data_IF_430705571232
#
_entry.id   IF_430705571232
#
_cell.length_a   1.000
_cell.length_b   1.000
_cell.length_c   1.000
_cell.angle_alpha   90.00
_cell.angle_beta   90.00
_cell.angle_gamma   90.00
#
_symmetry.space_group_name_H-M   'P 1'
#
loop_
_entity.id
_entity.type
_entity.pdbx_description
1 polymer ?
#
# COMPACT_ATOMS: atom_id res chain seq x y z
N UNK A 1 -53.14 16.42 19.89
CA UNK A 1 -53.11 16.68 18.16
C UNK A 1 -52.87 17.94 17.75
N UNK A 2 -53.55 18.88 17.83
CA UNK A 2 -54.17 20.34 17.33
C UNK A 2 -52.94 21.48 17.86
N UNK A 3 -52.64 21.29 18.84
CA UNK A 3 -51.95 21.69 19.55
C UNK A 3 -50.28 21.76 19.39
N UNK A 4 -49.99 20.47 18.29
CA UNK A 4 -48.84 19.90 17.87
C UNK A 4 -48.47 20.63 16.85
N UNK A 5 -50.04 20.17 16.14
CA UNK A 5 -50.06 20.77 14.45
C UNK A 5 -49.41 22.43 14.79
N UNK A 6 -50.10 23.12 15.44
CA UNK A 6 -50.61 24.75 15.85
C UNK A 6 -48.82 25.03 16.33
N UNK A 7 -47.99 23.92 16.74
CA UNK A 7 -46.57 24.48 17.27
C UNK A 7 -45.56 24.14 16.19
N UNK A 8 -46.16 23.07 15.24
CA UNK A 8 -44.94 22.79 14.01
C UNK A 8 -45.69 23.52 12.93
N UNK A 9 -46.75 24.28 12.73
CA UNK A 9 -46.63 25.27 11.92
C UNK A 9 -46.00 26.64 12.26
N UNK A 10 -45.78 26.87 13.37
CA UNK A 10 -45.18 28.07 13.76
C UNK A 10 -43.63 27.86 13.16
N UNK A 11 -43.12 26.94 13.63
CA UNK A 11 -41.85 26.45 13.61
C UNK A 11 -41.39 26.55 12.04
N UNK A 12 -42.62 25.99 11.16
CA UNK A 12 -42.45 26.02 10.05
C UNK A 12 -42.24 28.01 9.40
N UNK A 13 -43.39 28.40 9.88
CA UNK A 13 -43.50 29.95 9.84
C UNK A 13 -41.87 30.61 10.08
N UNK A 14 -41.38 30.15 11.21
CA UNK A 14 -39.89 30.97 12.09
C UNK A 14 -39.14 30.28 10.84
N UNK A 15 -38.69 29.10 10.03
CA UNK A 15 -37.37 28.74 9.34
C UNK A 15 -37.82 28.97 8.09
N UNK A 16 -38.73 29.36 7.38
CA UNK A 16 -39.35 30.47 5.67
C UNK A 16 -38.96 31.44 6.33
N UNK A 17 -39.59 32.53 6.99
CA UNK A 17 -38.99 33.93 7.19
C UNK A 17 -37.36 34.02 7.43
N UNK A 18 -36.69 32.76 8.34
CA UNK A 18 -34.83 33.16 8.18
C UNK A 18 -34.02 32.62 6.73
N UNK A 19 -35.11 32.06 5.97
CA UNK A 19 -34.19 31.00 5.22
C UNK A 19 -34.58 31.91 3.91
N UNK A 20 -36.20 32.44 3.74
CA UNK A 20 -36.54 32.87 2.49
C UNK A 20 -35.74 33.82 1.54
N UNK A 21 -34.48 34.33 2.06
CA UNK A 21 -33.38 34.78 0.76
C UNK A 21 -32.72 33.69 -0.35
N UNK A 22 -32.69 32.61 0.00
CA UNK A 22 -31.70 31.93 -0.20
C UNK A 22 -31.71 30.12 -0.82
N UNK A 23 -33.09 30.28 -0.08
CA UNK A 23 -33.60 28.63 -0.11
C UNK A 23 -35.19 28.57 -0.47
N UNK A 24 -35.45 27.54 -1.22
CA UNK A 24 -36.62 26.80 -1.63
C UNK A 24 -36.91 25.85 -0.76
N UNK A 25 -38.16 26.42 0.45
CA UNK A 25 -37.99 25.04 1.31
C UNK A 25 -39.50 24.21 0.56
N UNK A 26 -39.71 23.17 0.66
CA UNK A 26 -40.43 22.12 0.30
C UNK A 26 -41.02 21.02 1.70
N UNK A 27 -42.32 21.25 2.00
CA UNK A 27 -42.23 20.90 3.65
C UNK A 27 -43.68 19.87 2.95
N UNK A 28 -43.47 18.57 3.37
CA UNK A 28 -44.00 17.38 3.20
C UNK A 28 -44.28 16.41 4.63
N UNK A 29 -45.79 16.24 5.05
CA UNK A 29 -46.29 15.62 6.39
C UNK A 29 -46.00 14.01 5.99
N UNK A 30 -45.52 13.40 7.25
CA UNK A 30 -45.24 12.43 7.73
C UNK A 30 -46.77 11.41 6.52
N UNK A 31 -48.02 11.55 7.24
CA UNK A 31 -48.88 10.83 6.17
C UNK A 31 -48.36 11.13 4.52
N UNK A 32 -47.88 12.39 3.95
CA UNK A 32 -47.50 12.50 2.78
C UNK A 32 -46.23 11.75 2.09
N UNK A 33 -45.70 12.04 3.33
CA UNK A 33 -44.11 10.92 2.87
C UNK A 33 -43.93 9.28 2.69
N UNK A 34 -45.33 9.12 3.43
CA UNK A 34 -45.48 7.38 3.89
C UNK A 34 -46.20 7.02 2.29
N UNK A 35 -47.09 7.79 1.74
CA UNK A 35 -47.65 7.48 0.36
C UNK A 35 -47.10 7.48 -0.85
N UNK A 36 -45.66 8.64 -0.30
CA UNK A 36 -44.26 8.63 -1.93
C UNK A 36 -44.07 7.11 -1.93
N UNK A 37 -44.17 6.69 -3.20
CA UNK A 37 -42.69 5.92 -3.97
C UNK A 37 -41.57 6.46 -4.51
N UNK A 38 -40.79 6.29 -2.95
CA UNK A 38 -39.67 7.26 -4.04
C UNK A 38 -39.13 5.63 -4.40
N UNK A 39 -38.45 6.06 -5.60
CA UNK A 39 -37.17 4.98 -5.95
C UNK A 39 -36.62 4.75 -5.25
N UNK A 40 -36.17 3.30 -5.32
CA UNK A 40 -35.18 2.72 -4.38
C UNK A 40 -33.96 3.45 -4.32
N UNK A 41 -33.35 4.58 -3.62
CA UNK A 41 -32.40 4.79 -3.42
C UNK A 41 -31.55 4.01 -4.13
N UNK A 42 -30.45 3.71 -4.65
CA UNK A 42 -29.88 2.58 -4.91
C UNK A 42 -28.43 3.00 -3.52
N UNK A 43 -28.10 1.99 -2.58
CA UNK A 43 -27.40 2.49 -1.79
C UNK A 43 -26.20 3.08 -2.01
N UNK A 44 -25.83 2.35 -2.86
CA UNK A 44 -24.19 3.43 -3.19
C UNK A 44 -24.92 5.22 -4.06
N UNK A 45 -25.82 5.51 -3.79
CA UNK A 45 -25.60 6.73 -3.76
C UNK A 45 -25.25 7.65 -2.28
N UNK A 46 -24.44 7.07 -1.45
CA UNK A 46 -23.67 7.88 -0.47
C UNK A 46 -22.41 8.83 -1.12
N UNK A 47 -23.09 9.99 -0.56
CA UNK A 47 -21.56 11.59 -0.97
C UNK A 47 -20.63 10.51 -0.97
N UNK A 48 -19.64 10.97 -1.83
CA UNK A 48 -18.29 10.26 -1.90
C UNK A 48 -17.39 10.74 -0.26
N UNK A 49 -16.79 9.83 0.18
CA UNK A 49 -15.74 10.05 0.96
C UNK A 49 -14.53 9.62 0.37
N UNK A 50 -13.57 11.20 0.11
CA UNK A 50 -12.53 11.59 -0.67
C UNK A 50 -11.50 10.51 0.09
N UNK A 51 -11.66 10.24 1.28
CA UNK A 51 -10.55 9.52 2.48
C UNK A 51 -10.29 7.98 1.83
N UNK A 52 -11.87 7.06 1.05
CA UNK A 52 -11.77 6.05 0.91
C UNK A 52 -10.40 5.94 -0.44
N UNK A 53 -10.46 7.08 -1.25
CA UNK A 53 -9.75 7.21 -2.22
C UNK A 53 -7.62 7.11 -2.11
N UNK A 54 -7.74 7.53 -0.91
CA UNK A 54 -6.44 7.79 -0.29
C UNK A 54 -6.02 6.51 0.78
N UNK A 55 -7.18 5.85 1.53
CA UNK A 55 -6.86 4.51 2.01
C UNK A 55 -7.39 3.65 1.98
N UNK A 56 -6.07 3.13 0.76
CA UNK A 56 -5.52 1.88 0.27
C UNK A 56 -4.58 0.91 0.67
N UNK A 57 -4.35 1.22 1.80
CA UNK A 57 -2.55 0.61 2.68
C UNK A 57 -3.39 -0.86 2.99
N UNK A 58 -3.96 -1.40 2.05
CA UNK A 58 -3.78 -3.06 2.02
C UNK A 58 -4.00 -3.20 0.63
N UNK A 59 -3.23 -3.37 0.18
CA UNK A 59 -3.05 -4.53 -1.19
C UNK A 59 -3.53 -5.88 -0.44
N UNK A 60 -5.12 -6.13 -0.35
CA UNK A 60 -6.10 -7.30 -0.35
C UNK A 60 -5.16 -7.77 -1.12
N UNK A 61 -4.19 -9.18 0.00
CA UNK A 61 -3.48 -10.01 -0.74
C UNK A 61 -4.72 -10.85 -1.61
N UNK A 62 -4.69 -10.57 -2.94
CA UNK A 62 -5.22 -11.70 -3.66
C UNK A 62 -3.81 -13.26 -3.53
N UNK A 63 -4.52 -13.87 -2.90
CA UNK A 63 -3.79 -14.86 -2.43
C UNK A 63 -3.64 -15.57 -3.73
N UNK A 64 -2.47 -15.32 -4.50
CA UNK A 64 -1.57 -16.34 -5.68
C UNK A 64 -1.23 -17.37 -4.61
N UNK A 65 -2.47 -18.45 -4.42
CA UNK A 65 -1.80 -19.97 -3.91
C UNK A 65 -0.99 -20.36 -4.96
N UNK A 66 0.79 -20.50 -4.54
CA UNK A 66 1.17 -21.65 -5.22
C UNK A 66 1.25 -22.61 -4.40
N UNK A 67 1.08 -23.77 -4.94
CA UNK A 67 1.58 -25.25 -4.32
C UNK A 67 2.68 -25.85 -5.01
N UNK A 68 3.91 -25.30 -4.62
CA UNK A 68 5.21 -25.97 -4.87
C UNK A 68 5.41 -27.24 -5.11
N UNK A 69 4.52 -28.00 -4.59
CA UNK A 69 4.38 -29.67 -4.71
C UNK A 69 4.43 -30.24 -6.26
N UNK A 70 3.72 -29.22 -7.20
CA UNK A 70 3.20 -29.55 -8.81
C UNK A 70 4.18 -29.36 -9.59
N UNK A 71 4.78 -28.22 -9.39
CA UNK A 71 6.10 -27.91 -10.56
C UNK A 71 7.10 -28.92 -10.88
N UNK A 72 7.21 -29.66 -10.17
CA UNK A 72 8.76 -30.89 -10.37
C UNK A 72 8.60 -31.51 -11.12
N UNK A 73 8.07 -31.63 -12.22
CA UNK A 73 8.22 -32.79 -13.43
C UNK A 73 8.01 -32.16 -14.70
N UNK A 74 8.33 -30.53 -14.88
CA UNK A 74 8.44 -30.26 -16.19
C UNK A 74 9.59 -29.91 -17.19
N UNK A 75 10.24 -30.55 -18.23
CA UNK A 75 11.51 -30.57 -18.92
C UNK A 75 11.55 -29.26 -19.49
N UNK A 76 10.52 -28.70 -20.28
CA UNK A 76 10.62 -27.44 -21.04
C UNK A 76 9.90 -26.59 -20.50
N UNK A 77 9.66 -25.88 -19.50
CA UNK A 77 8.81 -24.63 -19.47
C UNK A 77 8.81 -24.00 -20.76
N UNK A 78 7.87 -24.00 -21.60
CA UNK A 78 7.18 -23.13 -22.31
C UNK A 78 6.15 -24.22 -23.45
N UNK A 79 4.67 -23.62 -22.89
CA UNK A 79 3.31 -23.80 -23.44
C UNK A 79 2.14 -22.57 -22.67
N UNK A 80 3.27 -21.27 -22.84
CA UNK A 80 2.38 -20.03 -22.35
C UNK A 80 0.98 -20.60 -21.35
N UNK A 81 1.02 -19.77 -19.96
CA UNK A 81 -0.12 -18.89 -19.78
C UNK A 81 -1.65 -20.11 -18.83
N UNK A 82 -0.90 -20.93 -18.24
CA UNK A 82 -1.82 -21.49 -17.39
C UNK A 82 -1.43 -21.87 -15.97
N UNK A 83 -1.68 -20.37 -15.75
CA UNK A 83 -2.22 -19.39 -14.26
C UNK A 83 -3.46 -19.25 -14.81
N UNK A 84 -4.26 -20.74 -14.37
CA UNK A 84 -5.38 -19.76 -14.36
C UNK A 84 -6.13 -18.69 -13.04
N UNK A 85 -5.92 -17.87 -13.89
CA UNK A 85 -6.42 -16.50 -13.58
C UNK A 85 -8.37 -16.77 -12.94
N UNK A 86 -8.07 -17.39 -11.84
CA UNK A 86 -9.38 -17.43 -11.28
C UNK A 86 -9.47 -15.97 -10.68
N UNK A 87 -10.11 -15.07 -11.65
CA UNK A 87 -10.34 -13.99 -11.39
C UNK A 87 -11.31 -13.95 -10.52
N UNK A 88 -11.36 -14.41 -9.19
CA UNK A 88 -12.19 -14.64 -7.80
C UNK A 88 -13.06 -13.02 -7.60
N UNK A 89 -14.04 -13.09 -8.50
CA UNK A 89 -14.99 -11.86 -7.67
C UNK A 89 -14.91 -11.86 -6.38
N UNK A 90 -15.44 -10.20 -5.70
CA UNK A 90 -15.79 -10.38 -4.50
C UNK A 90 -16.73 -11.25 -3.85
N UNK A 91 -17.42 -11.69 -4.46
CA UNK A 91 -18.09 -13.06 -3.25
C UNK A 91 -17.44 -14.05 -3.81
N UNK A 92 -17.06 -14.34 -4.73
CA UNK A 92 -15.87 -15.81 -4.76
C UNK A 92 -14.93 -16.01 -3.65
N UNK A 93 -14.38 -14.62 -3.09
CA UNK A 93 -12.98 -14.21 -2.35
C UNK A 93 -13.71 -14.89 -0.90
N UNK A 94 -14.81 -14.32 -0.66
CA UNK A 94 -15.54 -14.56 0.71
C UNK A 94 -15.85 -16.46 0.87
N UNK A 95 -16.28 -17.07 0.11
CA UNK A 95 -17.15 -18.08 -0.16
C UNK A 95 -15.65 -19.35 -0.62
N UNK A 96 -14.31 -18.93 -0.96
CA UNK A 96 -13.41 -19.88 -1.15
C UNK A 96 -13.45 -20.81 -2.48
N UNK A 97 -14.36 -20.48 -3.70
CA UNK A 97 -15.04 -21.18 -4.23
C UNK A 97 -13.77 -21.86 -5.35
N UNK A 98 -13.88 -22.80 -5.94
CA UNK A 98 -12.46 -22.98 -6.66
C UNK A 98 -12.88 -22.74 -8.29
N UNK A 99 -13.95 -22.00 -8.75
CA UNK A 99 -14.09 -20.99 -9.99
C UNK A 99 -15.53 -20.28 -10.01
N UNK A 100 -15.83 -19.06 -10.63
CA UNK A 100 -16.08 -18.04 -10.49
C UNK A 100 -17.38 -18.39 -11.30
N UNK A 101 -18.79 -18.79 -11.17
CA UNK A 101 -19.95 -18.57 -12.16
C UNK A 101 -20.55 -17.58 -12.16
N UNK A 102 -20.20 -16.16 -11.45
CA UNK A 102 -20.93 -15.37 -11.49
C UNK A 102 -20.83 -14.86 -12.75
N UNK A 103 -21.81 -13.95 -13.06
CA UNK A 103 -22.08 -13.29 -14.45
C UNK A 103 -21.35 -11.74 -14.40
N UNK A 104 -21.31 -10.85 -15.67
CA UNK A 104 -19.84 -9.49 -15.44
C UNK A 104 -20.60 -8.48 -14.37
N UNK A 105 -22.13 -9.14 -14.62
CA UNK A 105 -22.71 -7.70 -13.59
C UNK A 105 -22.79 -8.08 -12.22
N UNK A 106 -22.53 -9.25 -11.87
CA UNK A 106 -22.26 -9.66 -10.49
C UNK A 106 -21.01 -9.44 -10.15
N UNK A 107 -20.19 -9.41 -10.79
CA UNK A 107 -18.20 -9.00 -10.74
C UNK A 107 -18.06 -7.71 -10.66
N UNK A 108 -19.55 -6.70 -10.37
CA UNK A 108 -19.19 -5.38 -10.57
C UNK A 108 -18.69 -5.25 -9.12
N UNK A 109 -17.46 -3.96 -9.34
CA UNK A 109 -17.15 -3.55 -8.02
C UNK A 109 -17.20 -1.99 -7.92
N UNK A 110 -18.10 -1.26 -7.00
CA UNK A 110 -18.26 -0.26 -6.32
C UNK A 110 -17.74 0.13 -5.34
N UNK A 111 -17.12 1.19 -5.16
CA UNK A 111 -16.00 1.97 -4.80
C UNK A 111 -15.32 3.83 -4.94
N UNK A 112 -14.55 4.16 -4.59
CA UNK A 112 -13.89 5.40 -4.64
C UNK A 112 -12.46 5.20 -4.73
N UNK A 113 -11.89 5.53 -5.87
CA UNK A 113 -10.63 5.54 -6.44
C UNK A 113 -10.34 6.87 -7.01
N UNK A 114 -8.91 6.94 -6.60
CA UNK A 114 -8.13 7.74 -7.60
C UNK A 114 -7.95 7.69 -9.26
N UNK A 115 -8.14 8.54 -10.23
CA UNK A 115 -7.83 8.73 -11.41
C UNK A 115 -7.02 7.79 -11.79
N UNK A 116 -5.65 7.89 -11.61
CA UNK A 116 -4.68 7.11 -11.55
C UNK A 116 -4.97 5.59 -11.58
N UNK A 117 -5.30 5.34 -10.96
CA UNK A 117 -6.05 3.71 -10.43
C UNK A 117 -7.10 3.08 -11.30
N UNK A 118 -8.12 3.92 -11.91
CA UNK A 118 -9.40 4.08 -12.62
C UNK A 118 -8.08 3.38 -14.65
N UNK A 119 -7.63 4.61 -14.05
CA UNK A 119 -6.47 4.46 -15.50
C UNK A 119 -5.72 2.88 -15.79
N UNK A 120 -5.45 2.69 -14.74
CA UNK A 120 -4.41 1.49 -14.90
C UNK A 120 -5.55 0.23 -14.09
N UNK A 121 -6.58 -0.10 -13.94
CA UNK A 121 -7.84 -0.69 -14.27
C UNK A 121 -8.35 -0.75 -15.62
N UNK A 122 -8.68 0.49 -16.24
CA UNK A 122 -8.67 0.06 -17.27
C UNK A 122 -7.52 -0.61 -18.65
N UNK A 123 -6.27 -0.10 -18.53
CA UNK A 123 -5.35 -0.51 -18.84
C UNK A 123 -5.09 -1.86 -18.90
N UNK A 124 -5.39 -2.48 -17.72
CA UNK A 124 -5.67 -4.36 -17.09
C UNK A 124 -6.71 -4.32 -18.20
N UNK A 125 -7.82 -4.07 -18.74
CA UNK A 125 -8.67 -4.87 -19.11
C UNK A 125 -10.34 -4.40 -18.97
N UNK A 126 -9.82 -4.25 -17.09
CA UNK A 126 -11.41 -3.46 -16.90
C UNK A 126 -12.07 -2.61 -17.65
N UNK A 127 -13.46 -2.82 -17.40
CA UNK A 127 -14.20 -1.73 -17.88
C UNK A 127 -15.01 -0.75 -16.76
N UNK A 128 -15.51 0.76 -16.94
CA UNK A 128 -16.10 1.41 -16.55
C UNK A 128 -17.09 1.37 -16.55
N UNK A 129 -18.26 1.05 -15.86
CA UNK A 129 -19.47 0.93 -16.25
C UNK A 129 -20.63 2.46 -15.85
N UNK A 130 -20.24 3.02 -14.57
CA UNK A 130 -21.03 4.00 -14.49
C UNK A 130 -19.99 4.91 -13.19
N UNK A 131 -19.83 6.28 -13.60
CA UNK A 131 -19.78 7.23 -12.45
C UNK A 131 -20.82 7.07 -11.65
N UNK A 132 -20.74 7.62 -10.34
CA UNK A 132 -21.29 7.99 -9.38
C UNK A 132 -21.32 9.68 -9.02
N UNK A 133 -20.12 9.89 -8.92
CA UNK A 133 -19.77 11.16 -8.36
C UNK A 133 -18.50 11.57 -8.79
N UNK A 134 -17.71 12.33 -9.53
CA UNK A 134 -16.71 13.13 -9.74
C UNK A 134 -15.72 14.51 -9.16
N UNK A 135 -14.85 14.21 -8.31
CA UNK A 135 -14.18 15.18 -7.68
C UNK A 135 -13.22 15.89 -8.75
N UNK A 136 -13.70 16.41 -9.56
CA UNK A 136 -12.45 17.38 -10.53
C UNK A 136 -11.52 18.38 -9.67
N UNK A 137 -10.33 18.29 -9.94
CA UNK A 137 -9.53 19.17 -9.81
C UNK A 137 -9.08 20.15 -11.08
N UNK A 138 -9.30 20.96 -11.20
CA UNK A 138 -8.36 21.86 -12.10
C UNK A 138 -7.08 22.36 -12.30
N UNK A 139 -6.66 22.50 -11.41
CA UNK A 139 -5.00 22.45 -11.28
C UNK A 139 -4.12 21.48 -10.61
N UNK A 140 -2.93 20.82 -11.23
CA UNK A 140 -2.13 20.32 -10.48
C UNK A 140 -1.02 20.96 -10.42
N UNK A 141 0.05 20.43 -9.54
CA UNK A 141 0.92 20.86 -9.21
C UNK A 141 2.32 19.57 -8.29
N UNK A 142 3.28 19.73 -8.96
CA UNK A 142 3.93 19.39 -8.50
C UNK A 142 5.09 19.43 -7.01
N UNK A 143 4.74 20.59 -6.67
CA UNK A 143 5.63 21.30 -5.45
C UNK A 143 4.98 21.52 -4.07
N UNK A 144 3.48 21.06 -4.49
CA UNK A 144 2.65 21.78 -3.04
C UNK A 144 3.31 20.51 -1.55
N UNK A 145 4.25 19.68 -1.50
CA UNK A 145 4.66 18.54 -0.39
C UNK A 145 6.19 18.71 -0.90
N UNK A 146 6.72 19.08 -2.31
CA UNK A 146 8.09 19.40 -2.33
C UNK A 146 8.94 19.77 -0.90
N UNK A 147 8.59 20.88 -0.38
CA UNK A 147 9.50 21.74 0.78
C UNK A 147 9.24 20.47 2.11
N UNK A 148 8.15 19.69 2.20
CA UNK A 148 7.95 19.29 2.85
C UNK A 148 8.76 17.96 3.24
N UNK A 149 8.63 17.19 1.73
CA UNK A 149 9.63 15.85 2.10
C UNK A 149 11.09 16.20 1.34
N UNK A 150 11.04 17.43 0.80
CA UNK A 150 12.52 17.73 1.14
C UNK A 150 13.31 17.71 2.34
N UNK A 151 12.55 18.64 3.41
CA UNK A 151 12.92 19.27 4.94
C UNK A 151 13.25 17.69 5.48
N UNK A 152 12.46 16.84 5.53
CA UNK A 152 12.19 15.59 6.49
C UNK A 152 13.44 14.76 5.78
N UNK A 153 13.43 14.55 4.49
CA UNK A 153 14.71 13.55 3.79
C UNK A 153 16.05 14.54 4.39
N UNK A 154 16.09 15.43 4.24
CA UNK A 154 17.24 16.12 4.85
C UNK A 154 18.09 15.67 6.25
N UNK A 155 16.54 15.67 7.18
CA UNK A 155 16.61 15.23 8.42
C UNK A 155 16.98 13.88 8.41
N UNK A 156 16.38 13.07 8.08
CA UNK A 156 16.25 11.60 8.05
C UNK A 156 17.91 11.63 7.22
N UNK A 157 18.18 12.15 6.22
CA UNK A 157 19.54 12.05 5.42
C UNK A 157 20.96 12.36 6.94
N UNK A 158 20.42 13.33 7.67
CA UNK A 158 22.04 13.86 8.61
C UNK A 158 21.47 13.09 9.80
N UNK A 159 20.32 12.57 10.24
CA UNK A 159 20.31 11.89 11.53
C UNK A 159 21.10 10.33 11.04
N UNK A 160 21.34 9.80 9.81
CA UNK A 160 22.01 8.54 9.06
C UNK A 160 23.04 8.56 9.40
N UNK A 161 23.82 9.41 10.09
CA UNK A 161 25.53 9.44 9.84
C UNK A 161 25.08 7.77 10.68
N UNK A 162 26.81 7.86 10.70
CA UNK A 162 28.16 6.51 11.36
C UNK A 162 27.46 6.72 13.25
N UNK A 163 27.36 5.66 13.53
CA UNK A 163 27.14 5.80 14.92
C UNK A 163 28.84 5.59 15.78
N UNK A 164 30.45 5.55 14.89
CA UNK A 164 31.09 5.26 14.89
C UNK A 164 31.84 6.45 14.80
N UNK A 165 32.98 7.37 15.66
CA UNK A 165 33.64 8.59 15.33
C UNK A 165 34.53 8.83 15.96
N UNK A 166 35.56 8.92 15.46
CA UNK A 166 36.05 10.81 16.22
C UNK A 166 37.62 10.89 14.52
N UNK A 167 37.16 12.80 14.21
CA UNK A 167 36.13 13.49 14.83
C UNK A 167 35.17 12.61 14.11
N UNK A 168 34.70 11.83 13.20
CA UNK A 168 33.97 10.75 12.60
C UNK A 168 34.36 9.26 12.24
N UNK A 169 35.56 8.83 12.56
CA UNK A 169 35.94 7.32 12.66
C UNK A 169 37.24 7.01 12.59
N UNK A 170 38.03 6.30 13.47
CA UNK A 170 39.47 5.59 13.75
C UNK A 170 39.87 4.55 12.30
N UNK A 171 40.90 4.96 11.91
CA UNK A 171 41.78 4.00 10.85
C UNK A 171 41.35 2.78 11.16
N UNK A 172 41.34 1.75 12.03
CA UNK A 172 41.18 0.39 12.78
C UNK A 172 39.55 0.22 12.71
N UNK A 173 38.59 1.35 12.50
CA UNK A 173 37.26 1.17 12.00
C UNK A 173 36.97 -0.37 11.32
N UNK A 174 36.48 -1.67 11.88
CA UNK A 174 35.90 -2.56 10.90
C UNK A 174 34.78 -2.25 9.94
N UNK A 175 33.71 -1.32 10.60
CA UNK A 175 32.94 -0.16 9.78
C UNK A 175 33.52 0.59 8.89
N UNK A 176 34.69 1.06 8.61
CA UNK A 176 35.36 2.37 8.07
C UNK A 176 34.99 2.48 6.54
N UNK A 177 34.71 1.51 5.72
CA UNK A 177 34.42 0.98 4.09
C UNK A 177 33.33 1.25 4.35
N UNK A 178 32.06 0.50 5.40
CA UNK A 178 30.60 0.92 5.14
C UNK A 178 30.33 2.25 5.65
N UNK A 179 31.45 3.09 6.53
CA UNK A 179 30.70 4.83 7.16
C UNK A 179 31.04 4.95 6.26
N UNK A 180 32.38 5.39 5.17
CA UNK A 180 32.64 5.97 4.22
C UNK A 180 31.85 5.99 3.29
N UNK A 181 31.06 4.62 2.73
CA UNK A 181 30.39 4.50 1.32
C UNK A 181 29.07 4.95 2.42
N UNK A 182 28.84 5.13 3.35
CA UNK A 182 27.20 5.16 3.97
C UNK A 182 27.06 7.28 3.76
N UNK A 183 28.19 7.62 3.56
CA UNK A 183 28.88 9.24 3.98
C UNK A 183 28.59 9.51 2.63
N UNK A 184 29.31 8.69 1.27
CA UNK A 184 29.43 9.22 0.22
C UNK A 184 28.29 8.89 -0.38
N UNK A 185 27.62 8.01 -0.22
CA UNK A 185 26.26 7.52 -0.16
C UNK A 185 25.15 8.67 -0.11
N UNK A 186 25.58 9.58 1.10
CA UNK A 186 24.17 10.44 1.15
C UNK A 186 24.75 11.45 0.65
N UNK A 187 26.35 11.77 0.02
CA UNK A 187 26.72 13.15 -0.23
C UNK A 187 26.11 12.70 -2.06
N UNK A 188 26.45 11.78 -2.62
CA UNK A 188 26.03 11.36 -3.88
C UNK A 188 24.44 11.15 -4.65
N UNK A 189 23.86 10.93 -3.35
CA UNK A 189 21.94 10.93 -3.33
C UNK A 189 21.47 11.85 -2.68
N UNK A 190 22.50 12.94 -2.22
CA UNK A 190 21.71 13.74 -1.82
C UNK A 190 21.18 14.83 -2.76
N UNK A 191 19.46 14.76 -2.85
CA UNK A 191 18.98 15.74 -3.96
C UNK A 191 18.78 17.15 -3.43
N UNK A 192 19.75 17.28 -2.38
CA UNK A 192 19.40 18.56 -1.50
C UNK A 192 20.54 19.53 -1.06
N UNK A 193 20.65 21.01 -0.50
CA UNK A 193 21.71 21.26 0.29
C UNK A 193 22.35 20.43 1.42
N UNK A 194 22.75 19.43 1.69
CA UNK A 194 22.80 18.77 2.96
C UNK A 194 24.18 19.68 3.92
N UNK A 195 23.94 19.60 4.53
CA UNK A 195 24.58 20.10 5.51
C UNK A 195 25.58 19.15 6.34
N UNK A 196 27.06 19.00 5.42
CA UNK A 196 27.75 17.82 5.76
C UNK A 196 28.03 18.01 7.05
N UNK A 197 28.40 19.13 7.85
CA UNK A 197 28.53 18.94 9.22
C UNK A 197 27.54 18.76 10.49
N UNK A 198 26.37 18.75 9.78
CA UNK A 198 25.69 18.19 10.74
C UNK A 198 24.93 16.78 10.17
N UNK A 199 26.19 16.11 9.49
CA UNK A 199 25.75 14.45 9.64
C UNK A 199 26.18 13.64 10.65
N UNK A 200 25.16 13.57 11.79
CA UNK A 200 25.98 12.40 12.64
C UNK A 200 24.36 11.27 13.27
N UNK A 201 24.76 10.21 13.99
CA UNK A 201 24.35 9.07 13.59
C UNK A 201 22.96 10.04 14.72
N UNK A 202 21.81 10.05 14.79
CA UNK A 202 20.66 10.25 15.52
C UNK A 202 19.52 9.32 15.30
N UNK A 203 19.28 8.14 16.06
CA UNK A 203 18.39 7.11 15.51
C UNK A 203 17.04 7.51 16.00
N UNK A 204 17.05 8.81 16.99
CA UNK A 204 15.44 8.96 17.64
C UNK A 204 15.24 10.38 16.15
N UNK A 205 15.97 11.07 16.48
CA UNK A 205 15.66 12.39 15.11
C UNK A 205 14.98 11.44 13.69
N UNK A 206 15.74 10.38 13.27
CA UNK A 206 15.68 9.62 12.05
C UNK A 206 14.33 9.00 12.40
N UNK A 207 14.20 8.49 13.25
CA UNK A 207 12.72 7.70 13.37
C UNK A 207 11.58 8.60 13.39
N UNK A 208 11.59 9.81 13.84
CA UNK A 208 10.77 10.79 13.83
C UNK A 208 10.49 11.68 12.08
N UNK A 209 11.64 12.02 11.83
CA UNK A 209 11.99 12.08 10.27
C UNK A 209 11.39 11.29 9.42
N UNK A 210 11.32 9.89 9.48
CA UNK A 210 11.04 8.89 8.69
C UNK A 210 9.88 8.82 9.06
N UNK A 211 9.16 9.15 10.23
CA UNK A 211 7.55 8.94 10.84
C UNK A 211 6.46 10.26 9.60
N UNK A 212 7.18 11.33 10.19
CA UNK A 212 6.72 12.67 8.76
C UNK A 212 6.88 12.26 7.95
N UNK A 213 8.02 11.44 7.08
CA UNK A 213 7.30 11.27 5.54
C UNK A 213 6.84 10.17 5.14
N UNK A 214 6.49 8.86 6.33
CA UNK A 214 5.68 8.08 6.13
C UNK A 214 4.23 9.00 6.39
N UNK A 215 3.94 9.27 7.10
CA UNK A 215 3.22 10.28 7.05
C UNK A 215 2.19 10.72 6.21
N UNK A 216 2.68 10.92 4.98
CA UNK A 216 2.75 11.73 3.88
C UNK A 216 2.19 10.98 3.18
N UNK A 217 3.47 10.15 2.72
CA UNK A 217 3.41 8.78 1.49
C UNK A 217 2.14 7.87 1.80
N UNK A 218 2.12 7.33 2.75
CA UNK A 218 1.36 5.85 3.32
C UNK A 218 -0.42 6.45 2.95
N UNK A 219 -0.71 7.67 2.22
CA UNK A 219 -2.02 8.07 2.10
C UNK A 219 -2.25 8.03 0.46
N UNK A 220 -1.40 8.40 0.19
CA UNK A 220 -1.20 8.56 -1.82
C UNK A 220 -1.10 7.19 -2.48
N UNK A 221 -1.93 6.76 -3.28
CA UNK A 221 -2.53 5.76 -4.35
C UNK A 221 -0.72 5.39 -4.99
N UNK A 222 0.09 6.57 -5.49
CA UNK A 222 1.16 6.35 -5.99
C UNK A 222 2.38 4.90 -5.78
N UNK A 223 2.41 4.66 -4.45
CA UNK A 223 2.91 4.14 -3.79
C UNK A 223 2.16 2.35 -4.40
N UNK A 224 1.22 2.32 -4.77
CA UNK A 224 0.32 1.29 -5.18
C UNK A 224 0.98 0.80 -6.64
N UNK A 225 0.65 1.86 -7.40
CA UNK A 225 1.34 1.91 -8.58
C UNK A 225 2.74 1.33 -8.87
N UNK A 226 3.92 1.82 -8.18
CA UNK A 226 4.99 1.46 -8.10
C UNK A 226 5.46 0.30 -8.05
N UNK A 227 4.50 -0.86 -6.80
CA UNK A 227 4.67 -1.45 -6.58
C UNK A 227 3.77 -2.58 -7.89
N UNK A 228 2.79 -2.26 -7.94
CA UNK A 228 2.60 -3.17 -9.13
C UNK A 228 2.88 -2.89 -10.58
N UNK A 229 3.77 -2.18 -11.21
CA UNK A 229 4.78 -2.08 -11.69
C UNK A 229 6.09 -3.01 -11.60
N UNK A 230 6.40 -3.01 -10.38
CA UNK A 230 6.93 -4.53 -10.60
C UNK A 230 6.50 -5.72 -10.31
N UNK A 231 5.55 -6.02 -9.85
CA UNK A 231 4.44 -6.94 -9.73
C UNK A 231 3.95 -7.58 -11.22
N UNK A 232 3.83 -6.65 -12.30
CA UNK A 232 3.12 -6.96 -13.61
C UNK A 232 4.66 -7.26 -14.47
N UNK A 233 5.71 -7.06 -13.79
CA UNK A 233 7.14 -7.85 -14.34
C UNK A 233 7.21 -9.10 -13.80
N UNK A 234 6.81 -9.10 -13.10
CA UNK A 234 7.76 -10.69 -11.79
C UNK A 234 6.62 -11.65 -12.25
N UNK A 235 5.34 -11.53 -12.27
CA UNK A 235 4.32 -12.39 -12.32
C UNK A 235 4.06 -12.93 -11.21
N UNK A 236 3.88 -15.04 -11.90
CA UNK A 236 4.15 -15.98 -10.89
C UNK A 236 5.20 -16.06 -10.02
N UNK A 237 6.24 -15.41 -10.44
CA UNK A 237 7.44 -15.52 -9.21
C UNK A 237 7.45 -14.52 -8.12
N UNK A 238 5.77 -13.81 -7.83
CA UNK A 238 5.95 -13.09 -6.52
C UNK A 238 5.18 -14.17 -5.90
N UNK A 239 6.44 -14.67 -4.53
CA UNK A 239 5.72 -14.91 -3.48
C UNK A 239 4.71 -14.06 -2.87
N UNK A 240 5.10 -13.40 -1.84
CA UNK A 240 4.94 -12.11 -1.25
C UNK A 240 4.62 -11.00 -1.47
N UNK A 241 3.36 -9.90 -1.28
CA UNK A 241 4.04 -8.79 -1.24
C UNK A 241 2.62 -8.10 0.05
N UNK A 242 3.35 -6.85 0.40
CA UNK A 242 2.89 -6.29 1.56
C UNK A 242 3.09 -4.51 1.16
N UNK A 243 1.93 -3.71 0.77
CA UNK A 243 2.15 -2.18 0.63
C UNK A 243 3.18 -2.21 0.10
N UNK A 244 4.99 -1.64 -0.04
CA UNK A 244 6.11 -1.52 -0.55
C UNK A 244 7.33 -2.39 -0.57
N UNK A 245 6.66 -3.66 -0.56
CA UNK A 245 7.65 -4.91 -0.24
C UNK A 245 7.33 -5.59 -1.32
N UNK A 246 7.97 -6.69 -1.53
CA UNK A 246 7.93 -7.80 -2.66
C UNK A 246 9.06 -8.98 -2.37
N UNK A 247 8.38 -10.04 -1.89
CA UNK A 247 9.26 -11.44 -2.23
C UNK A 247 9.07 -12.18 -3.09
N UNK A 248 9.85 -12.76 -4.36
CA UNK A 248 9.93 -13.10 -5.17
C UNK A 248 10.58 -14.26 -5.05
N UNK A 249 10.76 -15.81 -6.02
CA UNK A 249 11.65 -16.29 -6.80
C UNK A 249 12.31 -15.88 -8.16
N UNK A 250 13.59 -15.43 -7.42
CA UNK A 250 14.48 -15.33 -8.64
C UNK A 250 14.85 -16.34 -9.27
N UNK A 251 14.77 -17.07 -10.29
CA UNK A 251 14.85 -17.96 -11.88
C UNK A 251 15.66 -17.77 -12.17
N UNK A 252 16.51 -16.32 -12.33
CA UNK A 252 17.57 -15.86 -13.31
C UNK A 252 16.82 -15.32 -15.06
N UNK A 253 15.81 -15.27 -14.97
CA UNK A 253 14.88 -15.08 -16.16
C UNK A 253 15.31 -13.43 -16.28
N UNK A 254 14.45 -12.89 -17.68
CA UNK A 254 14.62 -11.72 -18.22
C UNK A 254 13.98 -11.02 -17.19
N UNK A 255 12.20 -11.41 -16.61
CA UNK A 255 11.38 -10.75 -16.17
C UNK A 255 12.46 -10.56 -14.65
N UNK A 256 12.95 -11.38 -14.17
CA UNK A 256 13.92 -11.09 -12.99
C UNK A 256 15.25 -10.21 -12.84
N UNK A 257 15.52 -9.90 -14.37
CA UNK A 257 16.89 -9.15 -14.48
C UNK A 257 15.81 -8.24 -15.06
N UNK A 258 15.03 -7.75 -15.57
CA UNK A 258 14.33 -6.19 -15.83
C UNK A 258 13.54 -5.71 -14.12
N UNK A 259 13.69 -6.79 -13.39
CA UNK A 259 13.28 -6.26 -11.73
C UNK A 259 13.89 -5.32 -11.11
N UNK A 260 15.48 -5.67 -11.91
CA UNK A 260 16.78 -4.95 -10.94
C UNK A 260 16.54 -3.02 -11.69
N UNK A 261 15.95 -2.88 -12.61
CA UNK A 261 15.92 -1.78 -12.64
C UNK A 261 15.03 -0.35 -11.34
N UNK A 262 14.15 -1.74 -11.08
CA UNK A 262 13.77 -0.75 -9.14
C UNK A 262 14.52 -1.11 -8.48
N UNK A 263 15.75 -1.47 -8.61
CA UNK A 263 16.56 -1.75 -7.08
C UNK A 263 17.45 -0.50 -7.05
N UNK A 264 17.46 0.35 -5.85
CA UNK A 264 18.50 0.94 -5.19
C UNK A 264 17.81 1.77 -3.91
N UNK A 265 17.90 3.19 -3.67
CA UNK A 265 18.63 3.31 -2.39
C UNK A 265 17.55 4.88 -2.36
N UNK A 266 17.63 6.09 -3.85
CA UNK A 266 17.00 6.96 -3.86
C UNK A 266 15.35 6.89 -3.56
N UNK A 267 14.83 7.74 -3.42
CA UNK A 267 13.78 8.22 -2.83
C UNK A 267 12.96 7.49 -4.07
N UNK A 268 11.75 6.12 -3.32
CA UNK A 268 11.46 5.71 -4.54
C UNK A 268 11.62 4.20 -5.45
N UNK A 269 13.03 3.94 -4.41
CA UNK A 269 13.62 2.95 -5.50
C UNK A 269 13.46 2.08 -4.10
N UNK A 270 13.37 0.68 -5.16
CA UNK A 270 12.96 -0.71 -4.02
C UNK A 270 14.90 -1.41 -3.41
N UNK A 271 14.70 -1.13 -2.27
CA UNK A 271 16.18 -2.11 -1.55
C UNK A 271 15.58 -3.23 -1.29
N UNK A 272 16.37 -3.91 -1.71
CA UNK A 272 17.02 -5.09 -0.84
C UNK A 272 17.34 -5.52 0.33
N UNK A 273 16.28 -5.68 1.15
CA UNK A 273 16.35 -6.23 2.51
C UNK A 273 17.31 -6.70 3.20
N UNK A 274 17.18 -7.62 2.36
CA UNK A 274 18.28 -9.33 2.64
C UNK A 274 19.71 -8.90 2.97
N UNK A 275 20.16 -8.36 1.73
CA UNK A 275 21.29 -7.87 1.90
C UNK A 275 21.35 -6.57 2.79
N UNK A 276 20.45 -5.79 2.96
CA UNK A 276 20.71 -4.60 3.62
C UNK A 276 20.31 -4.46 5.08
N UNK A 277 19.77 -5.29 5.51
CA UNK A 277 19.22 -5.35 6.89
C UNK A 277 20.03 -6.68 7.53
N UNK A 278 19.72 -7.98 6.80
CA UNK A 278 20.27 -8.66 7.33
C UNK A 278 21.46 -9.63 6.91
N UNK A 279 22.40 -8.62 6.31
CA UNK A 279 24.01 -9.23 5.59
C UNK A 279 23.67 -10.77 4.79
N UNK A 280 23.03 -11.24 4.33
CA UNK A 280 22.37 -12.20 3.78
C UNK A 280 22.70 -12.33 2.42
N UNK A 281 22.40 -13.25 1.52
CA UNK A 281 22.66 -12.80 0.12
C UNK A 281 21.18 -13.44 -0.54
N UNK A 282 20.87 -14.21 0.12
CA UNK A 282 19.30 -14.85 -0.52
C UNK A 282 18.60 -15.30 0.51
N UNK A 283 17.13 -15.48 0.59
CA UNK A 283 16.24 -16.31 1.32
C UNK A 283 16.15 -18.15 1.08
N UNK A 284 16.54 -18.66 1.96
CA UNK A 284 16.76 -20.56 1.38
C UNK A 284 15.32 -20.92 1.24
N UNK A 285 14.57 -20.52 2.46
CA UNK A 285 13.14 -21.04 2.73
C UNK A 285 11.95 -19.56 3.22
N UNK A 286 10.85 -19.85 2.67
CA UNK A 286 9.53 -18.99 3.11
C UNK A 286 8.88 -19.66 2.85
N UNK A 287 7.76 -19.23 4.15
CA UNK A 287 6.36 -19.50 4.26
C UNK A 287 5.40 -18.69 4.84
N UNK A 288 4.45 -18.65 4.52
CA UNK A 288 3.41 -17.64 4.20
C UNK A 288 2.43 -18.19 4.74
N UNK A 289 1.75 -18.26 6.06
CA UNK A 289 0.12 -18.60 6.46
C UNK A 289 -0.56 -17.53 6.02
N UNK A 290 -0.58 -16.30 5.89
CA UNK A 290 -1.47 -15.34 5.05
C UNK A 290 -0.69 -13.80 5.12
N UNK A 291 -1.82 -12.84 5.23
CA UNK A 291 -1.70 -11.60 5.33
C UNK A 291 -0.75 -11.43 6.58
N UNK A 292 0.70 -10.86 6.38
CA UNK A 292 1.46 -10.15 7.65
C UNK A 292 1.72 -11.28 8.95
N UNK A 293 1.43 -12.62 7.90
CA UNK A 293 1.82 -13.99 8.81
C UNK A 293 2.47 -14.63 7.95
N UNK A 294 4.31 -14.64 7.96
CA UNK A 294 5.25 -15.09 7.42
C UNK A 294 6.09 -15.26 7.80
N UNK A 295 7.30 -16.06 7.69
CA UNK A 295 8.81 -17.35 8.13
C UNK A 295 9.47 -16.96 7.37
N UNK A 296 10.76 -16.19 7.02
CA UNK A 296 11.63 -16.85 5.87
C UNK A 296 13.06 -17.51 6.95
N UNK A 297 13.62 -18.49 6.25
CA UNK A 297 14.84 -18.86 6.59
C UNK A 297 15.83 -18.13 5.76
N UNK A 298 17.48 -17.74 6.09
CA UNK A 298 18.15 -16.86 5.35
C UNK A 298 19.27 -18.06 4.76
N UNK A 299 20.07 -17.79 3.89
CA UNK A 299 21.44 -18.75 3.61
C UNK A 299 22.16 -18.63 4.69
N UNK A 300 22.72 -17.36 6.00
CA UNK A 300 23.05 -17.36 7.10
C UNK A 300 22.42 -18.16 8.29
N UNK A 301 21.26 -19.00 7.36
CA UNK A 301 20.50 -20.01 8.87
C UNK A 301 19.73 -19.22 9.71
N UNK A 302 19.82 -18.03 9.57
CA UNK A 302 18.89 -16.95 10.30
C UNK A 302 17.41 -17.38 9.92
N UNK A 303 16.42 -17.18 11.08
CA UNK A 303 14.95 -16.82 10.94
C UNK A 303 14.36 -15.68 11.35
N UNK A 304 13.83 -15.02 10.00
CA UNK A 304 13.41 -13.67 10.01
C UNK A 304 11.23 -14.02 10.26
N UNK A 305 11.18 -13.63 11.17
CA UNK A 305 9.12 -13.68 11.12
C UNK A 305 8.75 -12.48 11.74
N UNK A 306 7.22 -12.83 10.52
CA UNK A 306 6.30 -11.80 11.27
C UNK A 306 4.95 -12.12 11.32
N UNK A 307 4.60 -12.19 12.45
CA UNK A 307 2.94 -12.37 12.93
C UNK A 307 2.53 -11.41 13.24
N UNK A 308 1.51 -10.40 12.98
CA UNK A 308 0.65 -9.91 13.19
C UNK A 308 -0.36 -10.43 14.19
N UNK A 309 -0.52 -9.95 15.08
CA UNK A 309 -1.26 -10.29 16.51
C UNK A 309 -1.01 -10.77 17.59
N UNK A 310 0.58 -11.27 17.47
CA UNK A 310 1.27 -11.45 18.54
C UNK A 310 1.96 -10.71 18.81
N UNK A 311 2.83 -10.70 19.99
CA UNK A 311 4.15 -9.93 20.18
C UNK A 311 5.14 -11.41 20.06
N UNK A 312 6.08 -10.87 18.72
CA UNK A 312 7.55 -11.81 18.79
C UNK A 312 8.26 -11.56 20.30
N UNK A 313 8.45 -11.88 21.10
CA UNK A 313 9.51 -12.01 22.15
C UNK A 313 10.37 -13.45 21.81
N UNK A 314 11.63 -12.86 22.53
CA UNK A 314 12.75 -14.23 22.39
C UNK A 314 11.89 -15.39 22.78
N UNK A 315 11.12 -15.85 23.55
CA UNK A 315 10.30 -16.99 24.07
C UNK A 315 10.01 -17.48 23.16
N UNK A 316 8.98 -16.56 21.97
CA UNK A 316 7.86 -16.99 21.37
C UNK A 316 9.11 -17.70 20.06
N UNK A 317 9.73 -16.71 19.88
CA UNK A 317 10.70 -16.52 18.48
C UNK A 317 11.67 -17.94 18.97
N UNK A 318 11.68 -18.44 19.85
CA UNK A 318 12.51 -19.98 20.51
C UNK A 318 11.82 -21.29 19.84
N UNK A 319 10.17 -20.67 19.68
CA UNK A 319 9.18 -21.81 19.58
C UNK A 319 8.76 -21.43 18.33
N UNK A 320 9.15 -20.59 17.15
CA UNK A 320 8.87 -20.52 15.84
C UNK A 320 9.72 -21.44 14.92
N UNK A 321 9.27 -22.34 14.16
CA UNK A 321 9.49 -23.51 13.41
C UNK A 321 9.59 -23.39 12.04
N UNK A 322 10.37 -23.80 10.91
CA UNK A 322 9.47 -23.89 9.84
C UNK A 322 9.30 -25.14 9.14
N UNK A 323 9.50 -26.27 10.62
CA UNK A 323 9.36 -27.50 10.19
C UNK A 323 7.72 -28.00 10.33
N UNK A 324 7.27 -28.67 9.79
CA UNK A 324 6.23 -29.70 10.04
C UNK A 324 6.20 -30.45 10.88
N UNK A 325 5.39 -30.52 12.43
CA UNK A 325 5.22 -31.62 13.53
C UNK A 325 4.40 -32.70 12.65
#
# INVERSE_FOLDING_TARGET
>A
MKELYDQTKERLKTIEDYLKPNVKIHTIWECEFDQQKYPEVDPHLKPIDKRDAFYGGRTETIQLYNNLSDLKDDPTLNKHDKIHEIKRCKECKNIKNEKCIHSNEERVIVGTWSTIEIDKAIEKGYKLKKIYELEHFEKTSTDIFKLYVDTFMKYKQEASGCKCDPKYCKPDCENDKECKTKIQYIIDNAAYNLDIDKVKHNSGLRFIAKICLNNLWGHFAHARLKLYELLDILQERVLYMDTDSCIYNDDGSEACKKSRKYDGSKLGDLTDEIVSKHNANHIKQFISAGPKDYSMKLDTEKLVSCCKGFRLNAEVEEKITLDKK
#
